data_IF_211311665819
#
_entry.id   IF_211311665819
#
_cell.length_a   1.000
_cell.length_b   1.000
_cell.length_c   1.000
_cell.angle_alpha   90.00
_cell.angle_beta   90.00
_cell.angle_gamma   90.00
#
_symmetry.space_group_name_H-M   'P 1'
#
loop_
_entity.id
_entity.type
_entity.pdbx_description
1 polymer ?
#
# COMPACT_ATOMS: atom_id res chain seq x y z
N UNK A 1 -17.75 -19.84 -38.75
CA UNK A 1 -18.26 -20.62 -37.93
C UNK A 1 -17.24 -20.54 -36.50
N UNK A 2 -17.45 -20.22 -35.37
CA UNK A 2 -16.67 -20.05 -34.04
C UNK A 2 -15.31 -19.61 -34.44
N UNK A 3 -15.16 -18.23 -33.28
CA UNK A 3 -14.13 -17.81 -33.10
C UNK A 3 -14.61 -16.39 -32.20
N UNK A 4 -15.55 -16.46 -31.20
CA UNK A 4 -15.57 -15.53 -30.47
C UNK A 4 -16.03 -16.40 -28.72
N UNK A 5 -14.72 -16.96 -28.22
CA UNK A 5 -14.69 -17.29 -27.12
C UNK A 5 -13.10 -17.27 -26.06
N UNK A 6 -12.64 -15.89 -26.63
CA UNK A 6 -11.11 -15.73 -26.01
C UNK A 6 -11.09 -14.16 -25.70
N UNK A 7 -12.39 -13.64 -25.15
CA UNK A 7 -12.28 -12.61 -24.11
C UNK A 7 -12.83 -12.41 -22.65
N UNK A 8 -12.39 -14.19 -22.09
CA UNK A 8 -12.63 -14.40 -20.80
C UNK A 8 -12.21 -14.79 -19.76
N UNK A 9 -10.30 -14.78 -19.91
CA UNK A 9 -9.16 -14.41 -19.53
C UNK A 9 -8.70 -13.21 -18.59
N UNK A 10 -9.73 -12.25 -18.51
CA UNK A 10 -8.98 -11.36 -17.06
C UNK A 10 -8.92 -12.30 -15.70
N UNK A 11 -7.20 -11.76 -15.72
CA UNK A 11 -6.41 -13.11 -14.95
C UNK A 11 -7.26 -12.62 -13.40
N UNK A 12 -7.92 -13.95 -12.66
CA UNK A 12 -8.81 -13.85 -11.50
C UNK A 12 -7.48 -13.20 -10.30
N UNK A 13 -7.48 -11.86 -10.50
CA UNK A 13 -6.12 -11.36 -8.87
C UNK A 13 -7.29 -12.26 -7.58
N UNK A 14 -6.62 -12.91 -7.04
CA UNK A 14 -7.22 -13.36 -6.11
C UNK A 14 -5.93 -13.31 -4.79
N UNK A 15 -6.33 -12.04 -4.01
CA UNK A 15 -5.55 -12.06 -2.87
C UNK A 15 -6.58 -13.09 -1.32
N UNK A 16 -5.70 -13.12 -0.87
CA UNK A 16 -5.96 -13.81 0.82
C UNK A 16 -6.87 -12.69 1.48
N UNK A 17 -7.73 -12.60 2.14
CA UNK A 17 -8.40 -11.53 2.91
C UNK A 17 -7.13 -11.10 4.31
N UNK A 18 -6.96 -11.94 4.92
CA UNK A 18 -5.81 -11.64 5.85
C UNK A 18 -4.56 -12.67 5.59
N UNK A 19 -3.31 -11.87 5.66
CA UNK A 19 -1.92 -12.32 5.99
C UNK A 19 -1.75 -12.03 7.37
N UNK A 20 -0.85 -13.04 8.17
CA UNK A 20 -0.14 -12.88 9.39
C UNK A 20 1.57 -12.68 9.04
N UNK A 21 1.69 -11.42 9.60
CA UNK A 21 2.67 -11.48 9.54
C UNK A 21 3.96 -10.46 10.53
N UNK A 22 4.90 -10.63 10.88
CA UNK A 22 5.20 -9.97 12.36
C UNK A 22 5.92 -8.53 11.92
N UNK A 23 5.68 -8.07 13.11
CA UNK A 23 6.74 -6.36 13.15
C UNK A 23 8.02 -6.75 13.16
N UNK A 24 8.84 -5.99 12.69
CA UNK A 24 10.02 -6.01 11.99
C UNK A 24 11.69 -5.77 13.06
N UNK A 25 10.73 -5.10 14.16
CA UNK A 25 11.68 -4.86 15.11
C UNK A 25 11.17 -5.64 16.94
N UNK A 26 10.35 -5.62 16.73
CA UNK A 26 9.83 -6.52 18.02
C UNK A 26 9.02 -7.86 18.24
N UNK A 27 9.43 -8.53 16.61
CA UNK A 27 8.24 -9.67 16.66
C UNK A 27 6.60 -10.10 17.08
N UNK A 28 5.49 -8.77 16.94
CA UNK A 28 4.62 -8.82 17.33
C UNK A 28 3.81 -8.72 16.67
N UNK A 29 2.75 -10.00 16.41
CA UNK A 29 1.87 -10.39 15.44
C UNK A 29 1.04 -9.06 14.92
N UNK A 30 0.90 -9.35 13.66
CA UNK A 30 0.22 -8.23 12.69
C UNK A 30 -0.25 -9.22 11.76
N UNK A 31 -1.45 -8.41 11.52
CA UNK A 31 -2.31 -8.48 9.94
C UNK A 31 -2.08 -7.90 8.92
N UNK A 32 -1.90 -8.33 7.54
CA UNK A 32 -1.80 -7.58 6.69
C UNK A 32 -3.44 -7.76 6.15
N UNK A 33 -4.89 -7.23 6.20
CA UNK A 33 -6.26 -7.57 5.64
C UNK A 33 -6.66 -6.22 4.83
N UNK A 34 -7.47 -6.66 3.77
CA UNK A 34 -7.88 -6.17 2.38
C UNK A 34 -8.85 -5.28 3.21
N UNK A 35 -8.89 -4.23 2.60
CA UNK A 35 -9.67 -2.79 2.97
C UNK A 35 -11.01 -3.06 3.01
N UNK A 36 -11.62 -3.72 1.88
CA UNK A 36 -12.96 -4.58 1.82
C UNK A 36 -13.47 -5.37 3.21
N UNK A 37 -12.91 -5.75 3.73
CA UNK A 37 -12.95 -6.72 4.70
C UNK A 37 -12.79 -6.03 6.30
N UNK A 38 -12.62 -4.96 6.11
CA UNK A 38 -12.79 -4.01 6.99
C UNK A 38 -13.66 -2.78 6.98
N UNK A 39 -14.72 -3.31 8.28
CA UNK A 39 -15.90 -2.18 8.43
C UNK A 39 -15.41 -0.67 8.88
N UNK A 40 -16.31 0.55 7.54
CA UNK A 40 -15.57 1.46 8.26
C UNK A 40 -16.86 2.65 8.82
N UNK A 41 -15.90 1.95 10.12
CA UNK A 41 -17.04 2.36 11.81
C UNK A 41 -16.25 3.45 12.42
N UNK A 42 -16.81 4.86 12.96
CA UNK A 42 -16.38 5.65 12.79
C UNK A 42 -15.14 5.82 14.05
N UNK A 43 -14.33 4.63 14.41
CA UNK A 43 -12.89 4.37 14.96
C UNK A 43 -11.57 4.15 14.13
N UNK A 44 -12.58 3.30 12.87
CA UNK A 44 -11.41 3.40 11.89
C UNK A 44 -11.25 4.92 11.14
N UNK A 45 -12.32 5.36 10.90
CA UNK A 45 -12.35 6.46 10.45
C UNK A 45 -11.15 7.95 11.66
N UNK A 46 -11.37 7.72 12.31
CA UNK A 46 -10.95 8.34 13.30
C UNK A 46 -9.19 8.21 13.45
N UNK A 47 -9.47 7.01 13.45
CA UNK A 47 -7.61 6.30 13.63
C UNK A 47 -7.10 6.57 12.08
N UNK A 48 -7.50 6.42 10.74
CA UNK A 48 -6.76 7.19 9.54
C UNK A 48 -6.90 8.33 9.20
N UNK A 49 -7.48 9.24 10.03
CA UNK A 49 -7.09 10.68 10.05
C UNK A 49 -6.61 10.64 10.91
N UNK A 50 -6.13 10.10 12.25
CA UNK A 50 -5.12 10.68 13.27
C UNK A 50 -3.70 10.28 12.82
N UNK A 51 -3.71 9.07 12.32
CA UNK A 51 -2.45 8.71 11.55
C UNK A 51 -1.72 9.94 10.21
N UNK A 52 -2.75 10.15 9.45
CA UNK A 52 -2.60 11.07 8.64
C UNK A 52 -2.16 11.89 8.63
N UNK A 53 -2.65 12.56 9.71
CA UNK A 53 -1.55 13.83 10.32
C UNK A 53 -0.44 14.12 11.11
N UNK A 54 0.09 12.72 11.46
CA UNK A 54 0.97 12.75 11.85
C UNK A 54 2.24 13.57 11.14
N UNK A 55 3.08 14.36 11.53
CA UNK A 55 4.28 14.98 10.88
C UNK A 55 4.57 14.41 9.37
N UNK A 56 5.31 13.09 9.77
CA UNK A 56 6.38 12.57 9.08
C UNK A 56 5.07 12.14 7.87
N UNK A 57 3.94 11.72 8.15
CA UNK A 57 2.84 10.80 7.05
C UNK A 57 2.43 12.14 5.98
N UNK A 58 2.28 13.23 7.16
CA UNK A 58 1.39 14.49 6.20
C UNK A 58 2.51 15.21 5.72
N UNK A 59 3.60 15.21 5.45
CA UNK A 59 4.72 16.06 5.06
C UNK A 59 5.14 15.11 3.59
N UNK A 60 4.84 13.90 4.00
CA UNK A 60 5.51 12.96 2.53
C UNK A 60 4.26 12.98 2.00
N UNK A 61 3.04 12.74 2.46
CA UNK A 61 1.85 12.21 0.95
C UNK A 61 0.96 12.74 1.07
N UNK A 62 0.49 14.00 2.16
CA UNK A 62 -0.83 15.19 2.09
C UNK A 62 -0.28 16.76 2.08
N UNK A 63 0.81 17.37 1.95
CA UNK A 63 1.14 18.49 2.31
C UNK A 63 0.89 19.20 0.87
N UNK A 64 1.42 18.38 -0.12
CA UNK A 64 1.55 19.06 -1.21
C UNK A 64 0.22 19.39 -2.05
N UNK A 65 -0.87 18.02 -1.56
CA UNK A 65 -1.91 18.14 -2.32
C UNK A 65 -2.89 18.86 -1.67
N UNK A 66 -2.91 19.05 -0.49
CA UNK A 66 -3.98 19.34 1.13
C UNK A 66 -3.24 20.71 1.07
N UNK A 67 -2.15 21.26 0.42
CA UNK A 67 -1.74 23.14 0.26
C UNK A 67 -1.81 23.33 1.82
N UNK A 68 -0.79 22.30 2.44
CA UNK A 68 -0.98 22.89 3.92
C UNK A 68 -2.62 22.80 4.89
N UNK A 69 -3.63 22.29 4.41
CA UNK A 69 -4.53 22.23 5.19
C UNK A 69 -4.52 20.79 5.95
N UNK A 70 -4.94 20.67 7.21
CA UNK A 70 -5.16 19.27 7.88
C UNK A 70 -5.86 18.18 7.40
N UNK A 71 -5.56 17.14 7.08
CA UNK A 71 -5.94 15.52 6.65
C UNK A 71 -7.36 15.80 7.80
N UNK A 72 -8.83 15.46 6.79
CA UNK A 72 -10.05 15.53 7.84
C UNK A 72 -10.45 14.57 7.76
N UNK A 73 -11.48 14.02 8.55
CA UNK A 73 -12.14 12.64 8.62
C UNK A 73 -13.11 12.48 7.48
N UNK A 74 -13.12 13.26 6.43
CA UNK A 74 -13.78 13.61 4.81
C UNK A 74 -12.83 12.89 3.92
N UNK A 75 -11.66 13.25 4.13
CA UNK A 75 -10.35 12.77 3.14
C UNK A 75 -10.51 10.97 3.71
N UNK A 76 -10.28 10.78 5.35
CA UNK A 76 -10.75 9.68 5.68
C UNK A 76 -11.68 8.59 4.82
N UNK A 77 -12.92 9.34 4.90
CA UNK A 77 -13.93 8.26 4.07
C UNK A 77 -13.77 8.48 2.71
N UNK A 78 -13.50 9.63 2.06
CA UNK A 78 -12.92 9.87 0.79
C UNK A 78 -12.12 8.20 0.40
N UNK A 79 -10.61 8.31 1.51
CA UNK A 79 -9.91 6.86 0.89
C UNK A 79 -10.46 5.63 1.64
N UNK A 80 -10.72 5.15 2.14
CA UNK A 80 -12.08 4.44 2.64
C UNK A 80 -12.65 4.04 1.46
N UNK A 81 -13.75 4.47 0.88
CA UNK A 81 -14.27 4.15 -0.13
C UNK A 81 -13.67 3.62 -1.16
N UNK A 82 -12.69 4.89 -1.41
CA UNK A 82 -11.64 4.33 -2.49
C UNK A 82 -10.92 2.96 -2.72
N UNK A 83 -10.70 2.69 -1.15
CA UNK A 83 -10.20 1.37 -0.89
C UNK A 83 -10.99 0.15 -0.91
N UNK A 84 -11.73 0.45 -0.99
CA UNK A 84 -13.05 -0.82 -0.69
C UNK A 84 -13.79 -0.76 -2.42
N UNK A 85 -13.31 0.21 -3.14
CA UNK A 85 -14.16 0.11 -4.84
C UNK A 85 -13.03 -0.54 -5.47
N UNK A 86 -11.61 -0.25 -5.14
CA UNK A 86 -10.48 -1.29 -5.85
C UNK A 86 -10.83 -2.71 -5.56
N UNK A 87 -10.91 -3.14 -4.99
CA UNK A 87 -11.18 -4.55 -4.20
C UNK A 87 -12.55 -4.66 -5.40
N UNK A 88 -13.57 -4.28 -4.82
CA UNK A 88 -14.76 -4.54 -5.69
C UNK A 88 -14.72 -4.40 -7.56
N UNK A 89 -14.22 -3.77 -7.79
CA UNK A 89 -14.09 -3.18 -9.10
C UNK A 89 -12.37 -4.04 -10.00
N UNK A 90 -11.62 -4.70 -9.25
CA UNK A 90 -10.47 -5.36 -8.88
C UNK A 90 -9.93 -4.37 -10.32
N UNK A 91 -9.43 -2.78 -9.64
CA UNK A 91 -8.78 -2.01 -10.29
C UNK A 91 -7.24 -1.43 -9.55
N UNK A 92 -7.62 -1.66 -8.10
CA UNK A 92 -6.51 -1.46 -7.30
C UNK A 92 -6.74 -2.34 -5.92
N UNK A 93 -5.72 -2.03 -4.84
CA UNK A 93 -5.90 -3.57 -4.23
C UNK A 93 -4.72 -2.33 -3.04
N UNK A 94 -6.04 -2.19 -1.93
CA UNK A 94 -5.55 -1.71 -0.86
C UNK A 94 -5.71 -2.62 0.60
N UNK A 95 -4.67 -2.46 1.43
CA UNK A 95 -4.75 -3.54 3.15
C UNK A 95 -4.20 -2.62 3.90
N UNK A 96 -5.05 -2.91 4.89
CA UNK A 96 -4.73 -2.16 6.11
C UNK A 96 -3.58 -3.18 7.13
N UNK A 97 -2.54 -3.01 7.03
CA UNK A 97 -1.98 -3.31 8.80
C UNK A 97 -2.32 -2.92 9.75
N UNK A 98 -3.03 -4.54 10.59
CA UNK A 98 -3.39 -3.85 11.87
C UNK A 98 -2.84 -5.01 12.83
N UNK A 99 -2.53 -4.57 13.93
CA UNK A 99 -2.15 -4.83 14.95
C UNK A 99 -3.30 -5.11 16.24
N UNK A 100 -3.24 -6.64 16.77
CA UNK A 100 -4.50 -6.73 17.59
C UNK A 100 -4.42 -5.81 19.03
N UNK A 101 -3.78 -5.47 19.22
CA UNK A 101 -3.96 -4.21 20.31
C UNK A 101 -4.10 -2.75 20.40
N UNK A 102 -3.48 -2.00 18.47
CA UNK A 102 -3.42 -1.07 18.50
C UNK A 102 -4.66 -0.32 17.29
N UNK A 103 -4.98 -1.80 16.55
CA UNK A 103 -5.85 -1.81 15.78
C UNK A 103 -4.99 -1.44 14.27
N UNK A 104 -5.69 -0.45 13.26
CA UNK A 104 -4.82 0.08 12.19
C UNK A 104 -3.49 0.49 12.46
N UNK A 105 -2.42 0.65 12.06
CA UNK A 105 -1.44 0.92 12.10
C UNK A 105 -0.65 1.02 11.18
N UNK A 106 -0.78 1.30 9.89
CA UNK A 106 -0.65 1.47 8.57
C UNK A 106 -1.37 0.82 7.42
N UNK A 107 -0.89 1.41 5.96
CA UNK A 107 -1.95 0.77 4.94
C UNK A 107 -0.58 0.67 3.63
N UNK A 108 -0.90 0.01 2.76
CA UNK A 108 -0.17 -0.38 1.91
C UNK A 108 -1.18 -0.81 1.00
N UNK A 109 -0.81 -0.18 -0.36
CA UNK A 109 -1.45 -0.57 -1.83
C UNK A 109 -0.62 -0.73 -2.71
N UNK A 110 -1.35 -1.19 -4.09
CA UNK A 110 -1.23 -1.86 -5.24
C UNK A 110 -2.05 -0.94 -6.15
N UNK A 111 -1.86 0.04 -6.94
CA UNK A 111 -2.31 1.07 -7.57
C UNK A 111 -3.01 0.86 -8.41
N UNK A 112 -2.53 -0.76 -9.58
CA UNK A 112 -3.44 -0.91 -10.26
C UNK A 112 -3.73 -2.77 -10.86
N UNK A 113 -4.16 -2.93 -11.54
CA UNK A 113 -4.42 -4.45 -11.67
C UNK A 113 -3.39 -4.72 -13.12
N UNK A 114 -2.31 -4.08 -13.31
CA UNK A 114 -1.95 -4.30 -14.74
C UNK A 114 -0.21 -4.99 -13.67
N UNK A 115 -0.20 -6.00 -14.24
CA UNK A 115 0.67 -7.24 -13.75
C UNK A 115 2.26 -7.19 -14.03
N UNK A 116 2.32 -6.62 -15.01
CA UNK A 116 4.18 -6.24 -15.21
C UNK A 116 4.30 -4.52 -14.75
N UNK A 117 3.58 -3.78 -14.67
CA UNK A 117 3.77 -2.94 -13.75
C UNK A 117 3.27 -2.24 -12.68
N UNK A 118 3.57 -2.65 -11.82
CA UNK A 118 2.40 -2.27 -10.30
C UNK A 118 3.19 -0.87 -9.40
N UNK A 119 2.21 -0.07 -9.22
CA UNK A 119 3.50 0.77 -8.42
C UNK A 119 2.60 0.42 -7.07
N UNK A 120 3.07 0.47 -6.01
CA UNK A 120 2.95 0.25 -4.64
C UNK A 120 2.92 1.74 -3.78
N UNK A 121 2.13 1.80 -3.12
CA UNK A 121 1.93 3.02 -1.49
C UNK A 121 1.68 2.17 -0.76
N UNK A 122 2.61 3.50 0.44
CA UNK A 122 2.17 2.81 1.75
C UNK A 122 2.20 4.30 2.94
N UNK A 123 1.72 4.01 3.93
CA UNK A 123 2.00 4.93 5.05
C UNK A 123 1.93 3.61 6.66
N UNK A 124 2.44 4.87 7.38
CA UNK A 124 2.27 4.01 8.55
C UNK A 124 2.07 4.82 10.05
N UNK A 125 2.07 4.12 11.26
CA UNK A 125 1.79 4.91 12.11
C UNK A 125 3.10 4.81 12.92
N UNK A 126 3.72 6.64 12.86
CA UNK A 126 5.04 7.07 13.20
C UNK A 126 5.11 6.24 14.35
N UNK A 127 4.02 6.10 15.56
CA UNK A 127 4.42 5.76 16.94
C UNK A 127 4.54 3.75 17.41
N UNK A 128 3.87 3.76 16.09
CA UNK A 128 4.33 1.76 15.94
C UNK A 128 5.42 1.75 14.89
N UNK A 129 6.59 2.10 15.02
CA UNK A 129 7.65 1.66 13.82
C UNK A 129 7.31 0.12 13.41
N UNK A 130 8.58 -0.17 12.50
CA UNK A 130 8.47 -1.57 12.27
C UNK A 130 8.00 -2.69 11.45
N UNK A 131 6.62 -2.14 11.16
CA UNK A 131 5.25 -2.80 10.09
C UNK A 131 5.33 -2.70 8.67
N UNK A 132 5.96 -1.34 8.14
CA UNK A 132 6.32 -1.89 6.91
C UNK A 132 6.99 -2.91 6.08
N UNK A 133 7.87 -2.89 6.60
CA UNK A 133 9.01 -3.76 5.73
C UNK A 133 8.48 -5.14 5.61
N UNK A 134 7.79 -6.11 6.56
CA UNK A 134 7.06 -7.28 6.27
C UNK A 134 5.84 -7.25 5.63
N UNK A 135 5.39 -5.79 5.85
CA UNK A 135 3.96 -5.77 5.21
C UNK A 135 4.15 -5.78 3.47
N UNK A 136 5.06 -5.17 2.95
CA UNK A 136 5.47 -5.03 1.66
C UNK A 136 6.07 -6.12 1.26
N UNK A 137 6.64 -7.12 2.05
CA UNK A 137 6.91 -8.29 1.67
C UNK A 137 5.96 -9.51 1.20
N UNK A 138 5.11 -9.57 2.27
CA UNK A 138 3.76 -10.45 2.41
C UNK A 138 2.68 -9.56 1.28
N UNK A 139 2.41 -8.64 0.80
CA UNK A 139 1.99 -8.07 -0.21
C UNK A 139 2.72 -8.67 -1.55
N UNK A 140 3.53 -8.43 -1.38
CA UNK A 140 4.38 -8.68 -2.76
C UNK A 140 4.31 -10.63 -3.10
N UNK A 141 4.52 -11.23 -1.88
CA UNK A 141 4.23 -12.38 -2.19
C UNK A 141 2.96 -12.84 -2.54
N UNK A 142 2.21 -12.78 -1.92
CA UNK A 142 0.46 -12.75 -2.33
C UNK A 142 0.49 -12.39 -3.65
N UNK A 143 0.62 -11.50 -4.36
CA UNK A 143 0.57 -10.32 -5.61
C UNK A 143 1.08 -11.22 -6.68
N UNK A 144 2.38 -12.30 -6.23
CA UNK A 144 3.34 -12.86 -6.96
C UNK A 144 2.49 -14.38 -7.49
N UNK A 145 2.06 -14.75 -6.29
CA UNK A 145 0.85 -15.49 -6.46
C UNK A 145 -0.36 -15.74 -7.52
N UNK A 146 -0.45 -14.35 -7.39
CA UNK A 146 -1.75 -13.50 -8.75
C UNK A 146 -1.13 -13.00 -9.84
N UNK A 147 0.12 -13.56 -10.00
CA UNK A 147 0.78 -12.97 -11.67
C UNK A 147 1.44 -11.60 -11.41
N UNK A 148 1.49 -11.00 -10.56
CA UNK A 148 2.24 -9.67 -10.51
C UNK A 148 3.69 -9.91 -10.48
N UNK A 149 4.81 -9.50 -12.13
CA UNK A 149 5.71 -10.12 -11.88
C UNK A 149 6.90 -8.50 -11.60
N UNK A 150 6.14 -7.11 -12.04
CA UNK A 150 6.71 -5.50 -11.76
C UNK A 150 6.43 -4.84 -10.62
N UNK A 151 7.06 -4.78 -9.55
CA UNK A 151 6.55 -3.83 -8.75
C UNK A 151 7.65 -2.18 -8.53
N UNK A 152 6.68 -1.06 -8.75
CA UNK A 152 7.35 -0.02 -8.87
C UNK A 152 7.10 1.00 -7.65
N UNK A 153 7.61 1.84 -6.84
CA UNK A 153 7.30 2.76 -6.14
C UNK A 153 8.42 3.75 -5.97
N UNK A 154 7.90 5.25 -5.83
CA UNK A 154 8.30 6.33 -5.70
C UNK A 154 8.37 7.31 -4.35
N UNK A 155 9.58 7.35 -4.45
CA UNK A 155 9.89 7.91 -2.80
C UNK A 155 10.74 9.12 -2.61
N UNK A 156 10.40 10.33 -1.71
CA UNK A 156 11.06 11.68 -1.80
C UNK A 156 12.18 11.58 -1.47
N UNK A 157 12.75 11.92 -2.84
CA UNK A 157 14.41 12.20 -2.02
C UNK A 157 15.09 12.38 -0.69
N UNK A 158 14.24 13.28 0.03
CA UNK A 158 14.35 13.38 1.62
C UNK A 158 13.64 12.78 2.62
N UNK A 159 13.18 11.39 1.79
CA UNK A 159 12.00 9.99 2.73
C UNK A 159 12.96 8.49 2.57
N UNK A 160 14.36 9.06 3.54
CA UNK A 160 15.39 7.99 3.73
C UNK A 160 14.81 6.61 4.41
N UNK A 161 13.59 7.25 5.13
CA UNK A 161 13.53 5.83 6.01
C UNK A 161 12.03 4.89 5.19
N UNK A 162 11.21 5.32 4.03
CA UNK A 162 11.42 4.53 2.88
C UNK A 162 11.76 4.28 1.46
N UNK A 163 13.14 4.64 1.86
CA UNK A 163 14.51 4.07 0.88
C UNK A 163 14.50 2.82 2.01
N UNK A 164 14.67 2.91 2.77
CA UNK A 164 15.63 1.57 3.77
C UNK A 164 14.22 0.27 3.42
N UNK A 165 13.31 0.90 3.82
CA UNK A 165 12.52 -0.34 3.97
C UNK A 165 11.89 -0.99 2.38
N UNK A 166 12.53 0.14 0.91
CA UNK A 166 12.04 -0.87 0.10
C UNK A 166 13.46 -1.47 -0.57
N UNK A 167 14.77 -0.87 -0.04
CA UNK A 167 16.38 -2.02 0.06
C UNK A 167 15.76 -3.00 0.57
N UNK A 168 15.23 -2.96 2.29
CA UNK A 168 15.16 -4.44 3.15
C UNK A 168 14.01 -5.47 2.76
N UNK A 169 13.45 -4.83 1.57
CA UNK A 169 12.21 -5.35 0.32
C UNK A 169 12.07 -5.80 -0.95
N UNK A 170 13.49 -5.90 -1.28
CA UNK A 170 14.82 -6.53 -2.28
C UNK A 170 14.00 -5.28 -3.52
N UNK A 171 13.66 -4.15 -3.25
CA UNK A 171 13.63 -2.98 -4.57
C UNK A 171 15.12 -2.85 -4.81
N UNK A 172 15.16 -2.29 -5.85
CA UNK A 172 16.34 -1.88 -6.15
C UNK A 172 16.35 -0.16 -6.44
N UNK A 173 17.25 0.77 -6.70
CA UNK A 173 17.40 2.23 -7.26
C UNK A 173 16.82 2.19 -8.75
N UNK A 174 15.65 2.56 -9.29
CA UNK A 174 16.07 2.54 -10.80
C UNK A 174 16.85 3.77 -11.34
N UNK A 175 17.61 3.62 -12.42
CA UNK A 175 18.60 3.87 -13.50
C UNK A 175 17.02 5.62 -14.18
N UNK A 176 16.23 5.03 -14.06
CA UNK A 176 15.12 5.81 -14.97
C UNK A 176 15.01 7.45 -14.13
N UNK A 177 15.83 8.28 -14.79
CA UNK A 177 15.65 9.29 -14.53
C UNK A 177 14.61 10.58 -14.98
N UNK A 178 13.73 11.12 -14.21
CA UNK A 178 12.68 12.11 -14.63
C UNK A 178 11.28 11.71 -14.30
N UNK A 179 10.82 10.15 -13.93
CA UNK A 179 9.45 10.07 -13.97
C UNK A 179 8.33 10.77 -13.38
N UNK A 180 8.92 11.67 -12.12
CA UNK A 180 8.75 12.25 -11.00
C UNK A 180 9.35 12.91 -10.63
N UNK A 181 9.42 14.31 -10.71
CA UNK A 181 10.08 15.16 -9.89
C UNK A 181 10.43 15.40 -8.98
N UNK A 182 11.58 15.45 -8.18
CA UNK A 182 11.66 15.02 -6.62
C UNK A 182 11.80 13.52 -5.98
N UNK A 183 11.72 12.75 -6.56
CA UNK A 183 11.41 10.96 -6.14
C UNK A 183 12.29 10.15 -6.91
N UNK A 184 12.60 9.40 -6.00
CA UNK A 184 13.53 8.24 -6.33
C UNK A 184 12.36 7.45 -6.95
N UNK A 185 12.73 6.65 -8.21
CA UNK A 185 12.09 5.83 -8.48
C UNK A 185 12.56 4.35 -8.07
N UNK A 186 12.06 3.28 -7.50
CA UNK A 186 12.68 1.95 -6.74
C UNK A 186 11.96 1.13 -7.55
N UNK A 187 12.49 0.07 -7.71
CA UNK A 187 11.91 -1.32 -8.94
C UNK A 187 12.25 -2.81 -8.55
N UNK A 188 11.21 -3.26 -8.38
CA UNK A 188 11.70 -4.98 -7.61
C UNK A 188 11.01 -5.95 -9.16
N UNK A 189 11.90 -6.41 -9.73
CA UNK A 189 10.99 -7.26 -10.73
C UNK A 189 11.45 -8.82 -10.54
N UNK A 190 10.32 -9.65 -10.36
CA UNK A 190 10.43 -11.18 -10.13
C UNK A 190 10.52 -12.03 -11.21
N UNK A 191 11.64 -12.73 -11.19
CA UNK A 191 12.52 -13.61 -11.85
C UNK A 191 11.96 -15.29 -11.74
#
# INVERSE_FOLDING_TARGET
MNDMNDMNDMNDIHFPEKVTLKNHFNERKLHLTRADCISSVPTVRARVTSICNQSTVYRNLFQARLKGARYTLSDADEFLAWATAGWKLRTHFVFFIVDDQFGIVGAIDIKSAELDDAEIGYWADSNHPGNITNAVLAMIDSAIETGFIRFTAFVRHDNDNSSRVLERAGFNLSNKEGEREGYFCWERCIT
#
